data_IF_759378644803
#
_entry.id   IF_759378644803
#
_cell.length_a   1.000
_cell.length_b   1.000
_cell.length_c   1.000
_cell.angle_alpha   90.00
_cell.angle_beta   90.00
_cell.angle_gamma   90.00
#
_symmetry.space_group_name_H-M   'P 1'
#
loop_
_entity.id
_entity.type
_entity.pdbx_description
1 polymer ?
#
# COMPACT_ATOMS: atom_id res chain seq x y z
N UNK A 1 12.82 -39.41 -3.80
CA UNK A 1 12.25 -38.51 -4.68
C UNK A 1 11.92 -38.86 -6.20
N UNK A 2 10.66 -38.63 -6.60
CA UNK A 2 10.54 -38.87 -7.66
C UNK A 2 11.31 -38.92 -8.47
N UNK A 3 11.63 -39.17 -9.68
CA UNK A 3 12.44 -39.10 -10.62
C UNK A 3 11.67 -37.71 -11.52
N UNK A 4 13.14 -37.42 -12.61
CA UNK A 4 12.08 -35.42 -13.31
C UNK A 4 11.57 -36.36 -14.51
N UNK A 5 11.39 -37.63 -14.69
CA UNK A 5 10.35 -37.99 -16.06
C UNK A 5 9.11 -38.52 -15.42
N UNK A 6 8.83 -38.73 -14.22
CA UNK A 6 7.66 -38.65 -13.38
C UNK A 6 6.66 -37.29 -13.51
N UNK A 7 7.27 -36.50 -12.90
CA UNK A 7 7.14 -34.77 -13.01
C UNK A 7 7.20 -34.56 -14.08
N UNK A 8 7.19 -34.27 -15.07
CA UNK A 8 7.38 -34.11 -16.74
C UNK A 8 6.28 -34.74 -17.22
N UNK A 9 5.82 -36.36 -16.63
CA UNK A 9 4.42 -36.66 -17.35
C UNK A 9 3.24 -36.09 -16.53
N UNK A 10 3.40 -35.73 -15.25
CA UNK A 10 2.75 -34.98 -14.52
C UNK A 10 1.83 -33.63 -15.24
N UNK A 11 3.16 -32.59 -16.00
CA UNK A 11 2.77 -31.59 -16.46
C UNK A 11 2.51 -31.63 -18.14
N UNK A 12 2.68 -32.72 -18.59
CA UNK A 12 1.66 -32.94 -20.08
C UNK A 12 -0.14 -33.56 -19.93
N UNK A 13 -0.13 -33.94 -18.35
CA UNK A 13 -1.24 -34.74 -18.34
C UNK A 13 -2.39 -34.10 -17.41
N UNK A 14 -1.82 -33.36 -16.88
CA UNK A 14 -2.49 -32.44 -16.25
C UNK A 14 -2.88 -33.37 -14.35
N UNK A 15 -3.54 -34.77 -14.65
CA UNK A 15 -3.61 -35.33 -13.79
C UNK A 15 -2.32 -36.77 -13.94
N UNK A 16 -1.83 -37.67 -13.20
CA UNK A 16 -0.83 -39.14 -12.90
C UNK A 16 -1.40 -39.52 -12.31
N UNK A 17 -1.87 -40.87 -12.43
CA UNK A 17 -1.94 -41.86 -11.46
C UNK A 17 -1.12 -43.19 -11.98
N UNK A 18 -0.01 -43.68 -11.27
CA UNK A 18 0.25 -44.86 -11.70
C UNK A 18 0.31 -45.64 -10.61
N UNK A 19 -0.19 -47.04 -10.43
CA UNK A 19 -0.28 -47.96 -8.88
C UNK A 19 0.63 -48.77 -8.94
N UNK A 20 1.61 -48.96 -10.42
CA UNK A 20 3.03 -49.58 -9.84
C UNK A 20 3.78 -48.75 -11.01
N UNK A 21 4.72 -47.88 -10.53
CA UNK A 21 5.60 -47.37 -11.89
C UNK A 21 6.58 -48.46 -12.59
N UNK A 22 6.76 -49.44 -12.15
CA UNK A 22 7.79 -50.16 -12.32
C UNK A 22 6.87 -51.31 -13.83
N UNK A 23 5.59 -50.72 -14.15
CA UNK A 23 5.03 -51.71 -15.25
C UNK A 23 5.28 -50.37 -16.64
N UNK A 24 5.87 -49.26 -16.16
CA UNK A 24 5.95 -48.41 -17.55
C UNK A 24 7.50 -47.76 -17.31
N UNK A 25 8.40 -48.69 -18.04
CA UNK A 25 9.75 -48.18 -18.82
C UNK A 25 10.28 -47.27 -18.69
N UNK A 26 9.49 -45.80 -19.13
CA UNK A 26 9.52 -44.53 -19.17
C UNK A 26 9.19 -43.57 -18.35
N UNK A 27 8.86 -44.02 -16.78
CA UNK A 27 9.11 -43.72 -15.62
C UNK A 27 9.22 -44.47 -14.89
N UNK A 28 10.26 -45.41 -14.93
CA UNK A 28 10.46 -46.06 -14.34
C UNK A 28 11.43 -45.66 -12.72
N UNK A 29 11.27 -45.64 -11.58
CA UNK A 29 12.38 -45.54 -10.32
C UNK A 29 12.10 -46.46 -9.64
N UNK A 30 13.48 -46.70 -9.25
CA UNK A 30 13.48 -47.88 -8.33
C UNK A 30 13.02 -47.87 -6.70
N UNK A 31 13.05 -46.29 -6.70
CA UNK A 31 12.84 -46.04 -5.14
C UNK A 31 11.11 -45.98 -5.02
N UNK A 32 10.40 -45.82 -6.35
CA UNK A 32 8.97 -45.48 -6.47
C UNK A 32 8.21 -46.95 -6.47
N UNK A 33 7.13 -47.01 -6.13
CA UNK A 33 5.92 -48.16 -6.64
C UNK A 33 4.84 -47.68 -6.87
N UNK A 34 4.22 -46.66 -6.00
CA UNK A 34 3.33 -45.87 -6.22
C UNK A 34 3.39 -44.23 -6.68
N UNK A 35 2.48 -43.92 -7.47
CA UNK A 35 3.12 -42.73 -7.53
C UNK A 35 1.29 -41.72 -8.12
N UNK A 36 1.08 -41.06 -7.67
CA UNK A 36 0.32 -39.83 -7.95
C UNK A 36 0.64 -38.45 -8.31
N UNK A 37 0.02 -38.59 -9.14
CA UNK A 37 0.55 -36.00 -9.61
C UNK A 37 -0.35 -35.22 -9.88
N UNK A 38 -0.65 -33.99 -9.50
CA UNK A 38 -1.40 -33.34 -10.26
C UNK A 38 -0.55 -31.72 -10.48
N UNK A 39 -0.63 -31.22 -11.77
CA UNK A 39 -0.72 -30.05 -12.30
C UNK A 39 -0.76 -29.17 -11.59
N UNK A 40 -0.59 -27.57 -11.10
CA UNK A 40 -0.62 -26.76 -10.20
C UNK A 40 -1.36 -25.80 -11.39
N UNK A 41 -2.43 -25.42 -11.86
CA UNK A 41 -2.64 -24.56 -12.66
C UNK A 41 -2.32 -22.76 -12.40
N UNK A 42 -1.13 -22.79 -12.72
CA UNK A 42 -0.98 -21.13 -11.89
C UNK A 42 -1.59 -19.80 -12.83
N UNK A 43 -2.00 -20.27 -13.88
CA UNK A 43 -2.13 -19.23 -15.24
C UNK A 43 -0.90 -18.73 -15.98
N UNK A 44 -1.12 -17.14 -16.04
CA UNK A 44 0.00 -16.72 -16.36
C UNK A 44 1.34 -15.98 -15.38
N UNK A 45 1.37 -16.34 -14.17
CA UNK A 45 1.88 -16.95 -13.44
C UNK A 45 3.06 -18.03 -12.78
N UNK A 46 3.93 -17.48 -14.00
CA UNK A 46 5.21 -18.97 -14.03
C UNK A 46 4.52 -20.12 -14.22
N UNK A 47 6.12 -20.90 -14.44
CA UNK A 47 5.97 -22.30 -14.68
C UNK A 47 5.06 -23.12 -13.70
N UNK A 48 3.90 -24.01 -14.93
CA UNK A 48 3.51 -24.63 -14.00
C UNK A 48 4.34 -25.53 -12.29
N UNK A 49 3.65 -25.69 -11.29
CA UNK A 49 4.24 -26.47 -10.60
C UNK A 49 3.56 -28.48 -10.76
N UNK A 50 4.28 -28.98 -9.60
CA UNK A 50 3.27 -30.45 -9.54
C UNK A 50 3.32 -31.02 -8.07
N UNK A 51 2.18 -30.97 -7.89
CA UNK A 51 2.09 -31.51 -6.33
C UNK A 51 1.77 -32.81 -6.79
N UNK A 52 2.69 -33.96 -5.36
CA UNK A 52 2.75 -35.18 -5.89
C UNK A 52 2.36 -35.96 -4.51
N UNK A 53 2.12 -37.33 -4.81
CA UNK A 53 2.57 -38.21 -3.26
C UNK A 53 2.76 -39.95 -3.78
N UNK A 54 4.05 -39.85 -3.47
CA UNK A 54 5.00 -41.54 -4.02
C UNK A 54 4.64 -42.31 -2.76
N UNK A 55 5.08 -43.79 -3.22
CA UNK A 55 5.38 -44.56 -1.85
C UNK A 55 6.13 -46.00 -2.54
N UNK A 56 6.65 -46.46 -1.64
CA UNK A 56 7.75 -47.86 -2.06
C UNK A 56 7.00 -48.67 -1.89
N UNK A 57 5.69 -48.76 -1.71
CA UNK A 57 4.82 -50.31 -1.99
C UNK A 57 3.77 -49.95 -2.66
N UNK A 58 3.97 -51.13 -3.70
CA UNK A 58 2.58 -51.12 -4.54
C UNK A 58 1.35 -51.48 -3.96
N UNK A 59 0.58 -51.28 -4.57
CA UNK A 59 -0.70 -51.20 -4.51
C UNK A 59 -2.12 -50.45 -5.05
N UNK A 60 -3.28 -51.08 -5.14
CA UNK A 60 -4.50 -50.18 -5.38
C UNK A 60 -4.37 -48.90 -4.99
N UNK A 61 -4.31 -47.50 -5.52
CA UNK A 61 -4.42 -46.27 -4.91
C UNK A 61 -5.66 -46.25 -4.40
N UNK A 62 -5.94 -46.15 -3.04
CA UNK A 62 -6.97 -45.54 -2.60
C UNK A 62 -7.89 -44.77 -3.08
N UNK A 63 -8.86 -44.65 -3.38
CA UNK A 63 -9.41 -43.32 -4.65
C UNK A 63 -9.59 -42.40 -3.86
N UNK A 64 -9.26 -42.52 -2.71
CA UNK A 64 -9.19 -41.67 -1.76
C UNK A 64 -7.87 -40.41 -2.02
N UNK A 65 -7.02 -40.59 -2.03
CA UNK A 65 -5.47 -40.31 -2.27
C UNK A 65 -5.33 -39.34 -3.31
N UNK A 66 -5.97 -40.09 -5.16
CA UNK A 66 -5.80 -38.84 -5.84
C UNK A 66 -6.53 -38.23 -5.41
N UNK A 67 -7.57 -37.98 -5.21
CA UNK A 67 -8.93 -37.00 -5.39
C UNK A 67 -8.33 -35.87 -4.66
N UNK A 68 -7.94 -36.11 -3.37
CA UNK A 68 -7.60 -35.56 -2.00
C UNK A 68 -6.59 -34.70 -2.44
N UNK A 69 -5.48 -34.90 -2.99
CA UNK A 69 -4.45 -34.51 -4.13
C UNK A 69 -4.81 -33.47 -4.80
N UNK A 70 -5.74 -33.65 -5.94
CA UNK A 70 -6.24 -32.41 -6.68
C UNK A 70 -6.85 -31.41 -5.97
N UNK A 71 -7.89 -31.82 -5.06
CA UNK A 71 -8.38 -30.52 -4.36
C UNK A 71 -7.43 -30.32 -3.74
N UNK A 72 -5.98 -30.50 -2.75
CA UNK A 72 -5.31 -29.93 -2.32
C UNK A 72 -4.37 -29.64 -3.16
N UNK A 73 -4.62 -29.39 -4.73
CA UNK A 73 -3.42 -28.72 -6.06
C UNK A 73 -4.47 -27.95 -6.27
N UNK A 74 -5.59 -28.35 -6.16
CA UNK A 74 -6.42 -26.70 -6.34
C UNK A 74 -6.25 -25.61 -5.93
N UNK A 75 -5.99 -26.04 -4.41
CA UNK A 75 -6.32 -24.68 -3.18
C UNK A 75 -4.97 -24.30 -3.20
N UNK A 76 -4.05 -25.39 -3.29
CA UNK A 76 -2.43 -24.09 -3.39
C UNK A 76 -2.28 -23.21 -4.79
N UNK A 77 -3.43 -24.03 -5.66
CA UNK A 77 -2.62 -23.06 -7.35
C UNK A 77 -3.65 -22.37 -6.87
N UNK A 78 -4.95 -21.61 -6.33
CA UNK A 78 -6.03 -20.81 -6.27
C UNK A 78 -4.68 -19.56 -5.07
N UNK A 79 -4.30 -20.14 -4.03
CA UNK A 79 -3.98 -19.10 -3.29
C UNK A 79 -2.27 -18.76 -3.93
N UNK A 80 -1.21 -19.54 -4.50
CA UNK A 80 -0.33 -19.27 -5.09
C UNK A 80 -1.02 -18.23 -6.27
N UNK A 81 -1.47 -18.08 -7.17
CA UNK A 81 -1.97 -17.16 -8.31
C UNK A 81 -2.91 -16.02 -7.20
N UNK A 82 -3.40 -15.98 -6.29
CA UNK A 82 -3.89 -14.99 -5.18
C UNK A 82 -2.89 -13.61 -5.01
N UNK A 83 -1.63 -14.94 -4.09
CA UNK A 83 -0.26 -14.21 -3.71
C UNK A 83 0.29 -13.54 -5.12
N UNK A 84 0.32 -14.06 -6.07
CA UNK A 84 1.23 -13.28 -6.99
C UNK A 84 0.48 -12.33 -7.68
N UNK A 85 -0.71 -12.33 -7.68
CA UNK A 85 -1.21 -11.42 -8.08
C UNK A 85 -1.24 -9.48 -7.15
N UNK A 86 -1.89 -10.18 -5.59
CA UNK A 86 -1.68 -9.40 -4.64
C UNK A 86 -0.24 -8.75 -5.08
N UNK A 87 1.06 -9.38 -4.73
CA UNK A 87 1.96 -8.97 -5.15
C UNK A 87 2.75 -8.16 -6.04
N UNK A 88 2.70 -8.53 -7.34
CA UNK A 88 2.51 -7.60 -8.74
C UNK A 88 1.77 -6.19 -8.40
N UNK A 89 0.21 -6.72 -7.40
CA UNK A 89 -0.52 -5.27 -7.22
C UNK A 89 0.28 -4.17 -6.14
N UNK A 90 0.97 -4.76 -5.50
CA UNK A 90 2.12 -4.12 -4.11
C UNK A 90 2.73 -3.54 -5.21
N UNK A 91 4.44 -4.15 -5.93
CA UNK A 91 4.92 -3.52 -7.03
C UNK A 91 4.66 -2.45 -7.68
N UNK A 92 2.93 -2.67 -8.18
CA UNK A 92 2.36 -1.08 -8.93
C UNK A 92 2.53 -0.12 -7.64
N UNK A 93 1.61 -0.53 -6.79
CA UNK A 93 1.43 0.75 -6.13
C UNK A 93 2.82 1.08 -5.70
N UNK A 94 3.82 0.61 -5.24
CA UNK A 94 4.72 1.10 -4.53
C UNK A 94 5.73 1.81 -5.84
N UNK A 95 5.54 1.48 -6.94
CA UNK A 95 6.02 2.44 -8.26
C UNK A 95 5.55 3.68 -8.65
N UNK A 96 3.71 3.34 -8.16
CA UNK A 96 2.83 4.96 -8.23
C UNK A 96 3.14 5.91 -7.04
N UNK A 97 3.77 5.34 -5.80
CA UNK A 97 4.19 6.41 -5.27
C UNK A 97 5.28 7.18 -5.47
N UNK A 98 6.13 8.20 -5.10
CA UNK A 98 7.24 8.92 -5.35
C UNK A 98 8.31 8.25 -5.23
N UNK A 99 9.15 7.69 -5.88
CA UNK A 99 10.12 7.22 -5.79
C UNK A 99 11.21 7.92 -4.79
N UNK A 100 11.15 8.69 -5.28
CA UNK A 100 12.40 9.99 -4.46
C UNK A 100 11.70 11.11 -4.07
N UNK A 101 11.72 12.29 -3.31
CA UNK A 101 11.80 13.39 -3.46
C UNK A 101 12.09 14.45 -4.17
N UNK A 102 11.10 15.39 -4.95
CA UNK A 102 11.33 16.38 -5.76
C UNK A 102 12.27 17.23 -5.09
N UNK A 103 13.60 18.07 -6.06
CA UNK A 103 14.66 18.56 -5.33
C UNK A 103 13.86 20.11 -5.25
N UNK A 104 13.65 20.58 -4.23
CA UNK A 104 13.35 21.81 -4.06
C UNK A 104 14.34 22.62 -3.06
N UNK A 105 15.12 23.55 -3.95
CA UNK A 105 15.82 24.59 -3.10
C UNK A 105 15.42 25.04 -1.93
N UNK A 106 16.22 24.72 -0.37
CA UNK A 106 15.98 25.63 0.73
C UNK A 106 14.69 24.80 1.56
N UNK A 107 14.57 23.05 1.01
CA UNK A 107 13.68 22.06 1.40
C UNK A 107 14.27 20.76 1.76
N UNK A 108 14.21 19.99 2.54
CA UNK A 108 14.32 18.56 2.58
C UNK A 108 13.16 18.15 2.78
N UNK A 109 12.46 16.91 2.34
CA UNK A 109 11.22 16.13 2.21
C UNK A 109 11.84 14.80 2.39
N UNK A 110 10.94 14.21 3.55
CA UNK A 110 10.87 12.54 4.02
C UNK A 110 9.54 12.14 3.64
N UNK A 111 9.83 11.01 3.49
CA UNK A 111 7.99 10.40 3.76
C UNK A 111 8.69 9.02 3.91
N UNK A 112 7.28 8.29 4.57
CA UNK A 112 7.76 6.75 5.16
C UNK A 112 6.05 6.46 4.60
N UNK A 113 5.77 5.20 3.74
CA UNK A 113 4.29 4.60 3.69
C UNK A 113 4.71 3.43 3.99
N UNK A 114 3.61 2.51 4.10
CA UNK A 114 3.76 1.19 5.14
C UNK A 114 2.58 0.78 4.82
N UNK A 115 2.11 -0.15 3.96
CA UNK A 115 0.48 -0.91 4.33
C UNK A 115 0.67 -1.74 4.91
N UNK A 116 -0.12 -2.11 6.28
CA UNK A 116 -0.96 -3.35 6.89
C UNK A 116 -1.25 -4.36 6.31
N UNK A 117 -1.57 -4.37 5.04
CA UNK A 117 -1.62 -5.83 4.14
C UNK A 117 -0.58 -5.16 2.81
N UNK A 118 -0.91 -6.32 2.13
CA UNK A 118 -0.05 -6.18 0.65
C UNK A 118 -0.21 -5.24 -0.02
N UNK A 119 -1.77 -4.39 0.17
CA UNK A 119 -2.01 -3.34 -0.34
C UNK A 119 -2.99 -2.36 0.34
N UNK A 120 -2.16 -1.03 0.31
CA UNK A 120 -2.78 0.10 1.31
C UNK A 120 -3.77 0.80 0.87
N UNK A 121 -4.64 0.99 1.65
CA UNK A 121 -5.45 2.14 1.56
C UNK A 121 -5.41 4.33 1.08
N UNK A 122 -3.54 4.29 1.71
CA UNK A 122 -3.02 5.14 2.25
C UNK A 122 -2.46 5.58 1.06
N UNK A 123 -2.22 6.61 0.56
CA UNK A 123 -1.71 7.49 -0.66
C UNK A 123 -0.94 8.70 -0.12
N UNK A 124 -0.07 8.88 -0.51
CA UNK A 124 0.76 10.23 -0.82
C UNK A 124 1.91 10.42 -2.04
N UNK A 125 1.38 12.31 -2.48
CA UNK A 125 2.06 12.47 -3.71
C UNK A 125 2.84 14.06 -3.37
N UNK A 126 4.17 13.90 -4.08
CA UNK A 126 4.46 15.38 -4.10
C UNK A 126 5.05 15.89 -5.53
N UNK A 127 4.58 17.44 -5.69
CA UNK A 127 5.30 17.43 -6.93
C UNK A 127 5.42 19.12 -6.78
N UNK A 128 6.16 19.49 -8.29
CA UNK A 128 6.72 21.21 -8.22
C UNK A 128 5.53 21.57 -9.09
N UNK A 129 5.11 22.72 -9.09
CA UNK A 129 4.14 23.27 -10.42
C UNK A 129 4.45 24.74 -9.99
N UNK A 130 4.99 25.80 -10.96
CA UNK A 130 5.14 26.93 -11.03
C UNK A 130 5.78 27.70 -9.45
N UNK A 131 7.02 26.92 -9.00
CA UNK A 131 7.45 27.65 -8.03
C UNK A 131 7.12 27.31 -6.96
N UNK A 132 5.64 26.15 -6.68
CA UNK A 132 4.90 25.55 -5.29
C UNK A 132 4.95 24.28 -5.48
N UNK A 133 5.59 23.81 -4.57
CA UNK A 133 5.29 22.31 -4.20
C UNK A 133 4.16 21.77 -3.78
N UNK A 134 3.67 21.08 -3.92
CA UNK A 134 2.02 20.23 -3.93
C UNK A 134 2.42 19.18 -3.02
N UNK A 135 1.66 18.95 -2.26
CA UNK A 135 1.57 17.93 -1.23
C UNK A 135 0.16 17.43 -0.57
N UNK A 136 0.17 15.63 -1.16
CA UNK A 136 -1.00 14.91 -0.95
C UNK A 136 -0.84 14.11 0.19
N UNK A 137 -1.76 14.04 1.01
CA UNK A 137 -2.25 12.49 1.52
C UNK A 137 -2.92 12.22 2.01
N UNK A 138 -3.34 10.91 1.51
CA UNK A 138 -4.62 10.45 1.23
C UNK A 138 -4.83 9.16 2.12
N UNK A 139 -5.97 9.14 3.02
CA UNK A 139 -6.40 7.62 3.52
C UNK A 139 -7.13 7.04 2.97
N UNK A 140 -7.81 6.07 2.61
CA UNK A 140 -8.95 5.54 2.38
C UNK A 140 -10.02 4.61 3.19
N UNK A 141 -11.32 4.70 3.63
CA UNK A 141 -11.67 3.73 4.35
C UNK A 141 -11.77 2.42 3.82
N UNK A 142 -10.79 1.42 4.92
CA UNK A 142 -11.07 -0.03 4.96
C UNK A 142 -9.59 -0.48 4.39
N UNK A 143 -8.96 -1.37 4.69
CA UNK A 143 -7.91 -2.24 4.07
C UNK A 143 -7.85 -2.89 2.83
N UNK A 144 -6.88 -3.34 2.01
CA UNK A 144 -6.47 -4.47 1.14
C UNK A 144 -7.04 -3.54 -0.46
N UNK A 145 -7.11 -4.30 -1.40
CA UNK A 145 -7.46 -4.88 -2.27
C UNK A 145 -8.74 -3.11 -2.67
N UNK A 146 -9.62 -3.78 -1.93
CA UNK A 146 -10.85 -2.52 -2.13
C UNK A 146 -10.51 -0.56 -1.90
N UNK A 147 -9.93 -0.47 -1.51
CA UNK A 147 -9.53 0.85 -0.71
C UNK A 147 -8.29 1.23 -1.32
N UNK A 148 -7.40 0.28 -1.81
CA UNK A 148 -6.14 0.67 -2.41
C UNK A 148 -6.51 0.80 -4.03
N UNK A 149 -7.73 0.48 -4.56
CA UNK A 149 -8.05 0.93 -6.02
C UNK A 149 -8.83 2.56 -5.96
N UNK A 150 -9.41 2.77 -4.89
CA UNK A 150 -10.17 4.19 -4.77
C UNK A 150 -8.75 4.82 -4.30
N UNK A 151 -7.67 4.74 -3.70
CA UNK A 151 -6.96 5.55 -3.72
C UNK A 151 -6.08 5.68 -4.56
N UNK A 152 -5.82 4.90 -5.48
CA UNK A 152 -5.42 4.56 -6.42
C UNK A 152 -6.10 6.23 -7.95
N UNK A 153 -7.30 5.95 -7.65
CA UNK A 153 -8.30 6.95 -8.52
C UNK A 153 -8.24 8.12 -7.77
N UNK A 154 -7.98 8.32 -6.38
CA UNK A 154 -8.47 9.62 -5.82
C UNK A 154 -6.88 10.79 -6.16
N UNK A 155 -5.85 9.89 -5.86
CA UNK A 155 -4.85 10.33 -6.00
C UNK A 155 -4.57 11.40 -7.48
N UNK A 156 -4.47 9.90 -8.19
CA UNK A 156 -4.74 10.56 -10.05
C UNK A 156 -5.38 11.63 -9.88
N UNK A 157 -6.90 11.74 -9.97
CA UNK A 157 -7.68 12.60 -9.50
C UNK A 157 -6.60 13.97 -9.26
N UNK A 158 -6.28 14.02 -8.02
CA UNK A 158 -6.08 14.96 -7.38
C UNK A 158 -4.52 15.60 -7.93
N UNK A 159 -3.24 14.62 -8.51
CA UNK A 159 -2.79 14.88 -8.96
C UNK A 159 -2.91 15.85 -10.22
N UNK A 160 -4.03 15.93 -10.89
CA UNK A 160 -4.59 16.45 -12.08
C UNK A 160 -4.94 17.47 -11.85
N UNK A 161 -6.03 17.87 -10.90
CA UNK A 161 -6.81 18.98 -10.28
C UNK A 161 -5.37 19.96 -9.76
N UNK A 162 -4.90 19.42 -8.98
CA UNK A 162 -4.12 19.70 -7.85
C UNK A 162 -2.96 20.70 -8.92
N UNK A 163 -2.49 20.50 -10.06
CA UNK A 163 -1.29 20.31 -11.29
C UNK A 163 -2.24 22.14 -11.74
N UNK A 164 -3.57 22.26 -11.26
CA UNK A 164 -4.17 23.43 -12.59
C UNK A 164 -4.70 24.50 -11.92
N UNK A 165 -5.36 24.21 -10.09
CA UNK A 165 -5.83 24.43 -9.53
C UNK A 165 -5.07 24.89 -7.91
N UNK A 166 -5.83 25.83 -7.00
CA UNK A 166 -5.58 25.73 -5.62
C UNK A 166 -5.96 24.57 -5.10
N UNK A 167 -5.83 24.22 -3.58
CA UNK A 167 -6.12 23.40 -2.70
C UNK A 167 -7.97 23.39 -2.82
N UNK A 168 -8.56 24.66 -2.70
CA UNK A 168 -9.95 24.30 -2.27
C UNK A 168 -10.30 24.03 -3.84
N UNK A 169 -10.05 24.65 -4.82
CA UNK A 169 -10.99 24.46 -6.26
C UNK A 169 -10.58 22.79 -6.58
N UNK A 170 -9.22 22.46 -6.18
CA UNK A 170 -8.83 20.81 -6.61
C UNK A 170 -9.62 19.83 -5.59
N UNK A 171 -10.16 20.45 -4.36
CA UNK A 171 -10.39 19.21 -3.73
C UNK A 171 -12.48 18.79 -4.13
N UNK A 172 -12.21 20.42 -4.07
CA UNK A 172 -14.25 20.41 -4.85
C UNK A 172 -14.61 19.82 -5.93
N UNK A 173 -13.33 19.53 -6.96
CA UNK A 173 -13.41 19.37 -8.11
C UNK A 173 -13.44 17.45 -8.25
N UNK A 174 -12.66 17.03 -7.40
CA UNK A 174 -12.33 15.49 -7.05
C UNK A 174 -13.92 14.92 -6.11
N UNK A 175 -14.03 15.49 -5.34
CA UNK A 175 -15.18 15.16 -4.52
C UNK A 175 -17.12 15.84 -5.55
N UNK A 176 -16.84 16.05 -6.53
CA UNK A 176 -17.89 16.12 -7.43
C UNK A 176 -17.32 14.96 -8.30
N UNK A 177 -16.70 14.77 -8.76
CA UNK A 177 -16.19 13.91 -9.65
C UNK A 177 -16.41 12.52 -9.13
N UNK A 178 -16.15 12.10 -7.78
CA UNK A 178 -15.88 10.78 -7.57
C UNK A 178 -17.34 10.74 -6.01
N UNK A 179 -18.20 11.95 -6.27
CA UNK A 179 -19.40 11.70 -5.55
C UNK A 179 -20.01 10.09 -5.39
N UNK A 180 -20.32 9.86 -6.97
CA UNK A 180 -21.47 9.19 -7.26
C UNK A 180 -20.66 7.37 -6.95
N UNK A 181 -19.22 7.48 -6.95
CA UNK A 181 -18.17 6.49 -7.10
C UNK A 181 -18.41 6.30 -5.20
N UNK A 182 -18.06 7.30 -4.66
CA UNK A 182 -17.95 7.06 -3.15
C UNK A 182 -19.72 6.56 -2.58
N UNK A 183 -20.67 7.06 -3.02
CA UNK A 183 -22.10 6.60 -2.93
C UNK A 183 -22.13 4.93 -2.74
N UNK A 184 -21.89 4.74 -4.14
CA UNK A 184 -21.98 3.40 -4.82
C UNK A 184 -21.50 1.97 -4.02
N UNK A 185 -19.93 2.66 -3.45
CA UNK A 185 -19.28 1.80 -2.74
C UNK A 185 -19.49 1.86 -0.89
N UNK A 186 -19.65 2.85 -0.77
CA UNK A 186 -19.98 2.96 0.84
C UNK A 186 -18.65 3.65 1.34
N UNK A 187 -17.54 4.11 0.75
CA UNK A 187 -16.42 4.37 0.92
C UNK A 187 -16.44 6.20 1.44
N UNK A 188 -15.17 6.47 1.85
CA UNK A 188 -14.76 7.96 1.89
C UNK A 188 -13.39 7.61 2.12
N UNK A 189 -12.79 8.84 2.14
CA UNK A 189 -11.47 9.02 1.93
C UNK A 189 -11.04 10.49 3.13
N UNK A 190 -10.06 10.55 3.65
CA UNK A 190 -9.69 11.91 4.38
C UNK A 190 -8.35 12.27 3.36
N UNK A 191 -8.33 13.34 3.92
CA UNK A 191 -7.20 13.81 2.60
C UNK A 191 -6.92 15.60 3.04
N UNK A 192 -5.15 15.53 3.24
CA UNK A 192 -4.33 16.61 3.61
C UNK A 192 -4.19 16.92 1.97
N UNK A 193 -4.35 18.35 1.49
CA UNK A 193 -3.68 18.46 -0.10
C UNK A 193 -2.96 20.08 0.30
N UNK A 194 -1.94 20.44 0.02
CA UNK A 194 -1.14 21.38 0.19
C UNK A 194 -0.54 22.12 -1.17
N UNK A 195 -0.44 23.31 -1.18
CA UNK A 195 0.73 24.22 -2.20
C UNK A 195 1.46 25.28 -1.06
N UNK A 196 2.75 24.67 -0.99
CA UNK A 196 3.64 25.41 -0.59
C UNK A 196 4.60 26.19 -1.30
N UNK A 197 4.55 27.82 -1.37
CA UNK A 197 4.99 28.35 -2.57
C UNK A 197 6.90 28.68 -1.67
N UNK A 198 7.50 27.89 -2.25
CA UNK A 198 9.25 27.90 -1.93
C UNK A 198 10.03 29.04 -1.94
N UNK A 199 9.50 30.02 -2.42
CA UNK A 199 9.78 31.22 -2.36
C UNK A 199 9.40 32.12 -0.25
N UNK A 200 8.30 32.20 -0.63
CA UNK A 200 7.85 32.60 1.22
C UNK A 200 7.51 31.78 2.00
N UNK A 201 7.53 30.26 1.99
CA UNK A 201 6.93 29.33 2.80
C UNK A 201 5.47 29.32 3.15
N UNK A 202 4.66 30.12 2.42
CA UNK A 202 3.73 30.07 2.71
C UNK A 202 2.94 28.66 1.99
N UNK A 203 1.98 28.59 3.04
CA UNK A 203 1.30 26.74 2.74
C UNK A 203 -0.36 27.26 2.62
N UNK A 204 -0.86 27.15 1.56
CA UNK A 204 -2.13 27.24 1.37
C UNK A 204 -2.54 25.48 1.47
N UNK A 205 -3.92 25.00 2.07
CA UNK A 205 -3.88 23.78 2.16
C UNK A 205 -5.13 24.00 2.69
N UNK A 206 -6.08 22.31 2.45
CA UNK A 206 -7.16 22.01 2.53
C UNK A 206 -6.38 20.43 3.43
N UNK A 207 -7.69 20.58 4.58
CA UNK A 207 -7.69 19.29 5.56
C UNK A 207 -9.73 18.75 5.33
N UNK A 208 -9.69 18.07 4.49
CA UNK A 208 -10.84 16.95 4.40
C UNK A 208 -10.45 16.27 5.21
N UNK A 209 -10.68 16.43 6.81
CA UNK A 209 -10.91 15.21 7.68
C UNK A 209 -10.13 13.97 8.19
N UNK A 210 -8.66 14.25 7.65
CA UNK A 210 -7.66 13.97 7.93
C UNK A 210 -7.24 14.07 9.54
N UNK A 211 -7.05 14.91 9.68
CA UNK A 211 -6.87 15.95 10.97
C UNK A 211 -5.77 15.02 11.85
N UNK A 212 -4.45 14.99 10.66
CA UNK A 212 -3.56 14.93 11.49
C UNK A 212 -2.27 15.59 10.70
N UNK A 213 -2.47 17.14 10.76
CA UNK A 213 -0.96 17.88 10.19
C UNK A 213 -0.86 18.82 11.15
N UNK A 214 0.38 18.83 11.38
CA UNK A 214 1.32 19.53 12.80
C UNK A 214 2.12 20.16 11.46
N UNK A 215 1.95 21.60 12.01
CA UNK A 215 3.60 22.65 12.03
C UNK A 215 4.36 22.76 13.17
N UNK A 216 5.48 22.30 13.45
CA UNK A 216 6.53 22.08 14.05
C UNK A 216 7.91 23.08 14.40
N UNK A 217 7.91 24.34 15.09
CA UNK A 217 8.67 25.33 15.06
C UNK A 217 10.03 24.79 14.94
N UNK A 218 11.04 25.45 14.88
CA UNK A 218 12.52 26.17 15.17
C UNK A 218 12.78 25.57 16.44
N UNK A 219 12.04 26.28 17.22
CA UNK A 219 12.20 26.36 18.43
C UNK A 219 12.04 25.15 19.47
N UNK A 220 11.46 24.15 18.34
CA UNK A 220 10.35 23.08 19.18
C UNK A 220 9.11 23.02 19.54
N UNK A 221 8.88 24.42 19.17
CA UNK A 221 7.29 24.64 19.59
C UNK A 221 6.14 23.78 19.08
N UNK A 222 5.23 23.54 18.68
CA UNK A 222 4.62 23.13 17.38
C UNK A 222 2.94 23.57 17.56
N UNK A 223 2.10 23.45 16.50
CA UNK A 223 0.69 23.52 16.21
C UNK A 223 0.25 22.63 15.52
N UNK A 224 -1.22 22.32 15.69
CA UNK A 224 -1.87 20.98 15.00
C UNK A 224 -2.45 22.09 13.88
N UNK A 225 -2.37 22.13 12.75
CA UNK A 225 -2.79 22.43 11.45
C UNK A 225 -4.88 22.21 11.48
N UNK A 226 -5.54 23.80 11.31
CA UNK A 226 -6.92 23.60 11.57
C UNK A 226 -7.34 22.26 10.53
N UNK A 227 -8.02 21.86 11.19
CA UNK A 227 -8.91 20.46 11.12
C UNK A 227 -10.59 20.47 11.62
N UNK A 228 -11.59 20.73 10.53
CA UNK A 228 -12.77 20.87 10.52
C UNK A 228 -13.44 20.56 9.46
N UNK A 229 -13.37 20.29 8.07
CA UNK A 229 -13.78 19.88 7.50
C UNK A 229 -14.23 18.39 7.39
N UNK A 230 -15.26 17.85 6.96
CA UNK A 230 -15.64 15.74 6.72
C UNK A 230 -14.62 15.25 5.84
N UNK A 231 -14.68 14.18 5.85
CA UNK A 231 -13.83 13.04 4.57
C UNK A 231 -14.55 13.60 3.35
N UNK A 232 -13.77 13.41 2.10
CA UNK A 232 -14.59 12.69 1.12
C UNK A 232 -15.52 11.91 1.15
N UNK A 233 -17.14 11.77 0.53
CA UNK A 233 -17.79 10.79 0.38
C UNK A 233 -18.70 10.60 1.59
N UNK A 234 -18.21 11.47 2.72
CA UNK A 234 -19.15 11.25 3.84
C UNK A 234 -19.94 11.57 3.61
N UNK A 235 -20.32 12.82 2.78
CA UNK A 235 -21.82 13.60 2.69
C UNK A 235 -21.90 14.13 1.26
N UNK A 236 -22.98 14.61 0.63
CA UNK A 236 -23.15 14.83 -0.39
C UNK A 236 -23.03 16.71 -0.52
N UNK A 237 -22.71 16.81 -1.51
CA UNK A 237 -22.47 18.54 -1.57
C UNK A 237 -21.59 19.11 -0.63
N UNK A 238 -20.84 19.20 -0.22
CA UNK A 238 -19.84 19.62 0.75
C UNK A 238 -18.47 20.50 0.43
N UNK A 239 -18.29 21.14 0.86
CA UNK A 239 -17.24 22.24 0.81
C UNK A 239 -16.40 22.12 1.74
N UNK A 240 -15.08 22.08 1.40
CA UNK A 240 -14.21 22.98 2.10
C UNK A 240 -13.44 24.10 2.31
N UNK A 241 -12.77 24.42 3.06
CA UNK A 241 -12.40 25.58 3.36
C UNK A 241 -10.64 25.87 2.79
N UNK A 242 -9.85 26.53 2.32
CA UNK A 242 -8.49 26.54 2.32
C UNK A 242 -8.08 27.34 3.63
N UNK A 243 -7.14 26.76 4.04
CA UNK A 243 -6.29 27.63 4.99
C UNK A 243 -5.15 27.96 5.01
N UNK A 244 -4.03 28.51 5.71
CA UNK A 244 -2.72 28.92 5.64
C UNK A 244 -2.03 28.99 6.70
N UNK A 245 -1.09 28.84 6.08
CA UNK A 245 0.13 28.52 7.53
C UNK A 245 1.33 28.96 6.80
N UNK A 246 2.56 29.32 7.55
CA UNK A 246 3.71 29.77 6.87
C UNK A 246 5.00 29.10 7.63
N UNK A 247 5.64 28.33 6.78
CA UNK A 247 6.96 27.89 7.22
C UNK A 247 8.19 28.32 7.52
N UNK A 248 8.64 28.94 8.37
CA UNK A 248 9.79 29.55 9.23
C UNK A 248 11.00 28.66 8.60
N UNK A 249 12.32 28.69 8.58
CA UNK A 249 13.14 28.61 8.57
C UNK A 249 13.65 27.75 9.45
N UNK A 250 14.22 26.23 9.34
CA UNK A 250 14.18 25.28 10.25
C UNK A 250 12.51 24.68 10.52
N UNK A 251 11.72 25.56 10.37
CA UNK A 251 10.09 24.80 10.61
C UNK A 251 10.18 23.61 10.00
N UNK A 252 9.36 22.25 10.02
CA UNK A 252 8.62 21.36 9.55
C UNK A 252 7.29 20.63 10.03
N UNK A 253 6.41 21.02 8.47
CA UNK A 253 5.70 20.69 8.03
C UNK A 253 5.16 18.89 8.42
N UNK A 254 4.99 18.41 9.38
CA UNK A 254 4.22 16.65 9.22
C UNK A 254 3.07 16.37 9.13
N UNK A 255 2.55 15.62 8.12
CA UNK A 255 1.42 15.04 7.61
C UNK A 255 1.56 13.46 7.87
N UNK A 256 0.06 13.18 8.67
CA UNK A 256 0.32 11.54 8.52
C UNK A 256 -0.84 11.09 9.15
N UNK A 257 -1.17 9.76 8.50
CA UNK A 257 -2.21 8.78 8.26
C UNK A 257 -3.06 8.53 9.81
N UNK A 258 -3.87 7.68 9.92
CA UNK A 258 -4.30 7.47 11.43
C UNK A 258 -3.51 6.31 11.99
N UNK A 259 -3.17 5.38 11.08
CA UNK A 259 -1.78 4.36 11.41
C UNK A 259 -0.81 4.60 12.58
N UNK A 260 -0.74 6.51 12.04
CA UNK A 260 0.74 6.98 12.85
C UNK A 260 0.11 7.06 14.34
N UNK A 261 -1.46 7.14 14.78
CA UNK A 261 -1.93 7.42 16.29
C UNK A 261 -2.35 5.58 16.60
N UNK A 262 -1.94 4.34 15.49
CA UNK A 262 -2.37 3.57 16.38
C UNK A 262 -1.09 2.78 17.16
N UNK A 263 0.06 3.26 17.06
CA UNK A 263 1.10 2.94 17.75
C UNK A 263 1.15 3.82 18.97
N UNK A 264 0.72 5.32 19.25
CA UNK A 264 0.69 6.00 20.11
C UNK A 264 -0.86 6.13 20.87
N UNK A 265 -0.84 6.73 22.38
CA UNK A 265 -2.10 6.26 22.56
C UNK A 265 -3.43 7.46 22.14
N UNK A 266 -2.14 8.69 21.77
CA UNK A 266 -2.42 9.50 21.23
C UNK A 266 -1.58 10.66 20.61
N UNK A 267 -2.01 11.32 19.45
CA UNK A 267 -1.24 12.72 18.59
C UNK A 267 -0.63 13.49 19.74
N UNK A 268 -0.59 13.81 21.02
CA UNK A 268 0.08 14.45 21.65
C UNK A 268 1.81 13.64 21.75
N UNK A 269 1.48 12.06 22.17
CA UNK A 269 2.67 11.30 22.74
C UNK A 269 3.60 11.49 20.99
N UNK A 270 2.98 11.47 19.51
CA UNK A 270 3.75 11.25 18.54
C UNK A 270 4.49 12.36 18.56
N UNK A 271 3.80 13.73 18.91
CA UNK A 271 4.16 14.96 18.74
C UNK A 271 5.39 15.20 19.41
N UNK A 272 4.99 14.50 21.05
CA UNK A 272 6.69 14.70 22.22
C UNK A 272 7.55 13.53 21.30
N UNK A 273 7.50 12.73 20.49
CA UNK A 273 8.72 11.94 20.01
C UNK A 273 8.97 12.67 18.98
N UNK A 274 8.40 13.01 18.25
CA UNK A 274 8.81 14.21 16.99
C UNK A 274 9.34 15.15 17.39
N UNK A 275 9.18 15.60 18.53
CA UNK A 275 10.24 17.22 19.64
C UNK A 275 11.08 16.69 19.47
N UNK A 276 11.57 15.72 20.57
CA UNK A 276 12.57 14.67 20.94
C UNK A 276 13.55 14.14 19.70
N UNK A 277 13.48 13.62 18.67
CA UNK A 277 14.18 13.27 17.88
C UNK A 277 14.77 14.65 16.98
N UNK A 278 14.08 15.88 16.44
CA UNK A 278 14.30 17.06 16.12
C UNK A 278 15.19 17.67 17.06
N UNK A 279 15.09 17.68 18.22
CA UNK A 279 16.16 18.46 19.14
C UNK A 279 17.33 17.43 19.14
N UNK A 280 17.65 16.39 19.08
CA UNK A 280 18.15 15.44 18.78
C UNK A 280 19.06 15.95 17.80
N UNK A 281 18.76 16.24 16.59
CA UNK A 281 19.40 16.83 15.73
C UNK A 281 19.45 15.66 14.67
N UNK A 282 18.27 14.47 14.59
CA UNK A 282 17.95 13.76 13.32
C UNK A 282 17.46 14.02 12.66
N UNK A 283 18.13 12.71 11.34
CA UNK A 283 17.40 13.86 9.57
C UNK A 283 16.24 13.31 9.93
N UNK A 284 15.48 13.84 8.27
CA UNK A 284 14.02 14.03 7.88
C UNK A 284 13.50 12.56 8.23
N UNK A 285 14.43 11.71 6.98
CA UNK A 285 14.21 10.34 6.90
C UNK A 285 14.13 9.33 7.66
N UNK A 286 15.26 9.64 9.01
CA UNK A 286 15.01 8.89 10.10
C UNK A 286 14.30 8.71 10.91
N UNK A 287 13.84 10.53 10.97
CA UNK A 287 12.81 11.29 11.36
C UNK A 287 11.14 10.21 11.37
N UNK A 288 11.15 10.21 10.30
CA UNK A 288 9.78 9.44 9.49
C UNK A 288 9.57 8.26 9.59
N UNK A 289 10.78 7.49 9.47
CA UNK A 289 11.35 5.48 9.48
C UNK A 289 10.97 5.59 11.25
N UNK A 290 11.31 6.48 12.09
CA UNK A 290 11.16 5.89 13.57
C UNK A 290 9.75 6.24 13.92
N UNK A 291 8.93 7.50 13.56
CA UNK A 291 7.58 7.56 13.97
C UNK A 291 6.45 6.52 13.62
N UNK A 292 6.43 6.36 12.27
CA UNK A 292 5.87 5.57 11.09
C UNK A 292 6.52 4.29 11.72
N UNK A 293 7.54 3.39 12.13
CA UNK A 293 7.74 2.19 12.65
C UNK A 293 7.74 1.04 11.25
N UNK A 294 7.24 -0.31 12.04
CA UNK A 294 7.73 -1.23 11.13
C UNK A 294 6.14 -1.30 10.51
N UNK A 295 5.90 -2.83 10.47
CA UNK A 295 4.53 -3.37 10.21
C UNK A 295 4.36 -4.15 11.30
N UNK A 296 4.16 -3.46 12.42
CA UNK A 296 3.58 -3.79 13.36
C UNK A 296 1.76 -3.50 14.02
N UNK A 297 1.32 -2.77 13.00
CA UNK A 297 0.45 -2.29 13.27
C UNK A 297 -1.10 -2.64 12.09
N UNK A 298 -2.10 -2.27 12.76
CA UNK A 298 -3.45 -3.19 11.87
C UNK A 298 -3.68 -2.66 11.14
N UNK A 299 -3.21 -1.22 10.62
CA UNK A 299 -3.50 -0.24 9.59
C UNK A 299 -2.60 0.60 9.58
N UNK A 300 -2.43 0.64 7.56
CA UNK A 300 -1.11 1.09 6.73
C UNK A 300 -0.49 2.56 7.59
N UNK A 301 0.54 3.03 7.94
CA UNK A 301 1.01 4.35 8.03
C UNK A 301 1.75 4.80 7.17
N UNK A 302 1.35 6.00 6.89
CA UNK A 302 2.02 6.91 6.05
C UNK A 302 2.49 8.29 6.82
N UNK A 303 3.25 8.88 6.60
CA UNK A 303 4.13 9.68 7.44
C UNK A 303 4.34 11.18 5.86
N UNK A 304 4.25 12.17 5.72
CA UNK A 304 4.94 13.22 4.51
C UNK A 304 5.34 14.48 5.82
N UNK A 305 6.84 14.39 5.15
CA UNK A 305 7.37 15.63 6.29
C UNK A 305 8.27 16.46 5.30
N UNK A 306 8.13 17.60 5.46
CA UNK A 306 8.67 18.92 4.95
C UNK A 306 9.56 20.12 5.50
N UNK A 307 10.36 20.09 5.70
CA UNK A 307 11.23 21.01 6.36
C UNK A 307 11.69 22.37 5.64
N UNK A 308 11.25 23.31 5.97
CA UNK A 308 12.19 24.97 5.49
C UNK A 308 13.81 24.68 6.04
N UNK A 309 14.58 25.05 5.23
CA UNK A 309 16.53 25.47 5.43
C UNK A 309 16.62 26.78 5.73
#
# INVERSE_FOLDING_TARGET
MPGPELLAAVRLKQELLVEDVQTDPRLADPEVRFFTGVRLDLGDAAEAGVLWAASARAGTADPAVPRALADLGAMLARELTTSASLELGREIQNELLPLRPPQVSGYTLAAHSLPSLELGGDFYDWWRVGGSLRIVLVDVMGKGVASSLIAAGVRAMMHAALTHHGPEAAIARVAGDLETDFDRTARFATCFIGALDEATGVLRYVDAGHGIAVLLHADGSYEQLAAGDLPLGALPGLTWQEQTATLGPGDVLLVGSDGVLERYDRLSDVLEEVRRLYREGVDLDTLVQTIGGDRSVDDDVTIVAVRRM
#
